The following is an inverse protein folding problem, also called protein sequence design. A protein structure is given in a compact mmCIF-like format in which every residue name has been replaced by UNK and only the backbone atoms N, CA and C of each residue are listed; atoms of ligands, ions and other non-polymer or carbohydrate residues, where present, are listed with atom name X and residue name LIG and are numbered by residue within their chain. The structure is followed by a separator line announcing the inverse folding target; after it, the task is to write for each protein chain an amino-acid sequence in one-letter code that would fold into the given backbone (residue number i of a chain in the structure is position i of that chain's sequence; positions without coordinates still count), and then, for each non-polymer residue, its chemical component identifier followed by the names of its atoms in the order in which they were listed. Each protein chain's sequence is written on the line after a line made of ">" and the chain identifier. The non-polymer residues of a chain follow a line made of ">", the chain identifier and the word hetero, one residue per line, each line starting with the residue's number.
data_IF_948239362181
#
_entry.id   IF_948239362181
#
_cell.length_a   1.000
_cell.length_b   1.000
_cell.length_c   1.000
_cell.angle_alpha   90.00
_cell.angle_beta   90.00
_cell.angle_gamma   90.00
#
_symmetry.space_group_name_H-M   'P 1'
#
loop_
_entity.id
_entity.type
_entity.pdbx_description
1 polymer ?
#
# COMPACT_ATOMS: atom_id res chain seq x y z
N UNK A 1 -20.67 -13.59 18.46
CA UNK A 1 -20.67 -14.53 17.53
C UNK A 1 -19.16 -13.98 16.74
N UNK A 2 -18.34 -15.04 16.66
CA UNK A 2 -17.07 -14.43 16.12
C UNK A 2 -17.23 -14.18 14.47
N UNK A 3 -17.28 -13.57 13.86
CA UNK A 3 -17.48 -13.17 12.43
C UNK A 3 -15.85 -13.35 11.98
N UNK A 4 -15.88 -14.88 11.18
CA UNK A 4 -15.02 -15.28 10.40
C UNK A 4 -14.91 -14.60 9.01
N UNK A 5 -13.38 -13.74 9.08
CA UNK A 5 -13.55 -13.33 8.15
C UNK A 5 -12.47 -13.90 7.02
N UNK A 6 -13.59 -14.31 5.59
CA UNK A 6 -13.13 -15.61 4.99
C UNK A 6 -12.18 -14.88 4.40
N UNK A 7 -11.31 -16.00 4.72
CA UNK A 7 -9.40 -15.55 3.32
C UNK A 7 -10.29 -14.99 1.79
N UNK A 8 -9.38 -13.74 1.37
CA UNK A 8 -9.38 -13.84 0.23
C UNK A 8 -9.55 -14.88 -0.58
N UNK A 9 -9.65 -15.00 -2.20
CA UNK A 9 -9.41 -15.69 -3.29
C UNK A 9 -7.58 -15.73 -3.57
N UNK A 10 -7.28 -14.53 -3.16
CA UNK A 10 -5.69 -14.28 -3.08
C UNK A 10 -5.37 -14.76 -2.14
N UNK A 11 -5.30 -15.00 -0.76
CA UNK A 11 -4.82 -15.40 0.11
C UNK A 11 -4.90 -17.20 -0.34
N UNK A 12 -5.92 -17.54 -0.36
CA UNK A 12 -6.14 -19.01 -0.33
C UNK A 12 -5.73 -19.16 -1.16
N UNK A 13 -5.14 -18.87 -2.68
CA UNK A 13 -4.00 -19.44 -3.72
C UNK A 13 -2.84 -18.67 -2.85
N UNK A 14 -2.51 -18.39 -2.67
CA UNK A 14 -1.04 -17.93 -1.92
C UNK A 14 -1.00 -19.23 -0.64
N UNK A 15 -1.84 -19.33 -0.33
CA UNK A 15 -1.64 -19.93 0.79
C UNK A 15 -1.03 -21.68 0.17
N UNK A 16 -2.09 -22.20 -0.85
CA UNK A 16 -2.04 -23.40 -1.63
C UNK A 16 -0.71 -23.27 -2.29
N UNK A 17 -0.05 -22.38 -2.91
CA UNK A 17 0.84 -22.34 -3.49
C UNK A 17 2.20 -22.52 -2.59
N UNK A 18 1.78 -21.66 -1.25
CA UNK A 18 2.85 -21.90 -0.40
C UNK A 18 3.25 -23.29 0.20
N UNK A 19 2.32 -24.08 0.47
CA UNK A 19 1.96 -25.65 0.77
C UNK A 19 2.68 -26.17 0.01
N UNK A 20 2.44 -26.30 -1.92
CA UNK A 20 2.96 -27.02 -2.87
C UNK A 20 4.58 -26.56 -3.16
N UNK A 21 5.06 -25.62 -2.00
CA UNK A 21 6.49 -25.31 -2.49
C UNK A 21 6.70 -24.59 -3.40
N UNK A 22 5.57 -23.74 -4.03
CA UNK A 22 6.14 -22.85 -5.27
C UNK A 22 6.65 -22.02 -5.34
N UNK A 23 5.94 -21.40 -4.00
CA UNK A 23 6.44 -19.23 -3.62
C UNK A 23 6.61 -19.59 -2.12
N UNK A 24 7.39 -18.60 -2.05
CA UNK A 24 7.66 -17.99 -0.58
C UNK A 24 7.05 -16.80 -0.59
N UNK A 25 6.49 -16.82 0.85
CA UNK A 25 6.12 -15.43 1.03
C UNK A 25 6.88 -14.68 2.31
N UNK A 26 7.35 -13.18 2.18
CA UNK A 26 7.83 -12.64 3.14
C UNK A 26 7.07 -11.33 4.00
N UNK A 27 6.63 -11.47 4.76
CA UNK A 27 6.13 -10.11 4.97
C UNK A 27 7.08 -8.53 5.14
N UNK A 28 6.89 -7.38 4.75
CA UNK A 28 7.43 -6.32 4.03
C UNK A 28 6.33 -4.90 4.13
N UNK A 29 7.41 -4.40 4.41
CA UNK A 29 6.58 -2.91 4.29
C UNK A 29 7.39 -2.22 3.24
N UNK A 30 6.74 -1.33 2.33
CA UNK A 30 6.72 -0.55 1.31
C UNK A 30 6.73 0.60 2.23
N UNK A 31 7.30 2.17 1.92
CA UNK A 31 7.39 3.63 2.70
C UNK A 31 7.27 4.41 1.73
N UNK A 32 6.55 5.49 1.31
CA UNK A 32 6.30 6.82 1.00
C UNK A 32 6.28 7.93 1.84
N UNK A 33 7.50 8.25 1.63
CA UNK A 33 7.84 9.37 3.09
C UNK A 33 8.08 10.81 1.84
N UNK A 34 6.66 11.75 2.44
CA UNK A 34 6.37 12.73 2.30
C UNK A 34 7.21 13.74 3.01
N UNK A 35 7.77 14.75 2.62
CA UNK A 35 9.10 15.31 4.01
C UNK A 35 8.78 17.08 3.63
N UNK A 36 9.22 17.96 4.34
CA UNK A 36 9.57 19.14 3.68
C UNK A 36 10.04 19.77 3.11
N UNK A 37 11.13 19.28 2.32
CA UNK A 37 11.78 19.12 1.07
C UNK A 37 11.12 18.75 0.02
N UNK A 38 10.12 17.70 0.21
CA UNK A 38 9.33 17.37 -0.98
C UNK A 38 8.13 18.49 -0.92
N UNK A 39 8.03 19.22 -0.28
CA UNK A 39 6.42 20.29 -0.48
C UNK A 39 5.37 19.96 0.03
N UNK A 40 4.71 19.23 1.16
CA UNK A 40 3.50 19.15 1.58
C UNK A 40 2.91 19.90 2.22
N UNK A 41 3.11 21.72 1.26
CA UNK A 41 2.61 22.61 1.83
C UNK A 41 1.37 22.92 2.30
N UNK A 42 0.64 23.62 2.13
CA UNK A 42 -1.05 24.01 2.72
C UNK A 42 -1.53 23.71 1.05
N UNK A 43 -2.40 22.70 0.82
CA UNK A 43 -3.30 22.86 -0.27
C UNK A 43 -2.46 22.28 -1.42
N UNK A 44 -1.08 21.79 -1.61
CA UNK A 44 -0.22 20.96 -1.98
C UNK A 44 -0.60 19.39 -2.18
N UNK A 45 0.04 19.32 -3.34
CA UNK A 45 -0.47 17.68 -3.85
C UNK A 45 1.35 17.46 -4.43
N UNK A 46 1.79 16.41 -3.93
CA UNK A 46 2.82 15.67 -4.35
C UNK A 46 2.92 14.24 -4.33
N UNK A 47 4.17 13.40 -5.47
CA UNK A 47 3.96 12.26 -5.83
C UNK A 47 5.11 11.34 -4.94
N UNK A 48 4.90 10.48 -4.70
CA UNK A 48 6.18 10.30 -4.31
C UNK A 48 5.86 8.66 -5.27
N UNK A 49 7.20 8.22 -6.20
CA UNK A 49 7.18 7.25 -6.47
C UNK A 49 8.00 5.46 -5.23
N UNK A 50 7.20 4.79 -4.99
CA UNK A 50 7.60 3.21 -4.39
C UNK A 50 7.76 2.13 -5.33
N UNK A 51 9.21 1.95 -5.63
CA UNK A 51 9.87 1.18 -6.69
C UNK A 51 9.42 -0.59 -6.23
N UNK A 52 8.73 -0.72 -6.61
CA UNK A 52 8.75 -2.75 -5.76
C UNK A 52 9.77 -3.46 -6.76
N UNK A 53 10.90 -3.66 -5.95
CA UNK A 53 11.57 -4.63 -6.20
C UNK A 53 11.47 -6.01 -7.44
N UNK A 54 12.45 -6.00 -8.69
CA UNK A 54 12.87 -6.55 -9.45
C UNK A 54 12.66 -8.21 -8.89
N UNK A 55 13.13 -8.46 -7.87
CA UNK A 55 13.19 -10.05 -7.19
C UNK A 55 11.57 -10.54 -7.11
N UNK A 56 10.52 -9.89 -6.54
CA UNK A 56 9.24 -10.23 -5.77
C UNK A 56 8.45 -9.31 -6.22
N UNK A 57 7.07 -10.19 -6.70
CA UNK A 57 5.81 -9.15 -6.87
C UNK A 57 5.36 -8.88 -5.50
N UNK A 58 4.52 -7.60 -4.91
CA UNK A 58 4.19 -7.52 -3.99
C UNK A 58 2.67 -7.60 -3.38
N UNK A 59 2.23 -8.18 -2.62
CA UNK A 59 0.65 -8.22 -2.10
C UNK A 59 0.29 -7.67 -1.10
N UNK A 60 -0.13 -6.46 -1.60
CA UNK A 60 -0.65 -5.21 -0.43
C UNK A 60 -1.96 -5.46 0.27
N UNK A 61 -1.46 -5.26 1.47
CA UNK A 61 -2.81 -5.98 2.31
C UNK A 61 -3.50 -4.65 3.26
N UNK A 62 -2.66 -3.44 3.79
CA UNK A 62 -3.12 -2.98 4.51
C UNK A 62 -2.72 -1.58 3.92
N UNK A 63 -3.01 -0.52 4.30
CA UNK A 63 -2.71 0.92 4.14
C UNK A 63 -2.43 1.77 5.90
N UNK A 64 -1.77 2.41 6.07
CA UNK A 64 -1.23 3.42 7.15
C UNK A 64 -0.74 4.58 6.79
N UNK A 65 -0.63 5.31 7.45
CA UNK A 65 -0.34 6.69 7.20
C UNK A 65 -0.50 7.20 8.72
N UNK A 66 0.49 7.85 8.81
CA UNK A 66 1.55 8.41 10.14
C UNK A 66 1.72 10.05 9.23
N UNK A 67 1.11 11.50 10.03
CA UNK A 67 1.21 12.27 9.93
C UNK A 67 1.82 13.12 10.98
N UNK A 68 2.73 13.87 11.00
CA UNK A 68 3.53 14.83 12.04
C UNK A 68 3.46 16.44 11.56
N UNK A 69 3.77 16.65 12.83
CA UNK A 69 3.28 18.64 12.77
C UNK A 69 4.51 19.49 12.68
N UNK A 70 4.76 20.70 12.09
CA UNK A 70 5.73 21.57 12.41
C UNK A 70 6.49 21.24 13.61
N UNK A 71 5.96 21.00 14.57
CA UNK A 71 6.77 20.66 16.27
C UNK A 71 7.11 18.95 16.63
N UNK A 72 6.83 18.39 14.99
CA UNK A 72 7.32 17.07 14.74
C UNK A 72 6.84 16.13 16.40
N UNK A 73 4.92 16.61 16.48
CA UNK A 73 4.00 15.89 17.24
C UNK A 73 2.99 14.90 15.74
N UNK A 74 2.77 13.61 16.64
CA UNK A 74 1.65 13.30 15.26
C UNK A 74 0.59 13.82 15.48
N UNK A 75 -0.10 13.97 14.10
CA UNK A 75 -1.47 15.01 14.15
C UNK A 75 -2.21 13.86 14.61
N UNK A 76 -3.24 14.36 14.96
CA UNK A 76 -4.71 13.43 15.42
C UNK A 76 -5.48 13.03 14.58
N UNK A 77 -6.21 14.28 13.94
CA UNK A 77 -6.82 14.01 12.98
C UNK A 77 -6.03 14.77 11.35
N UNK A 78 -5.29 14.00 10.42
CA UNK A 78 -4.63 14.45 9.35
C UNK A 78 -5.91 14.66 8.19
N UNK A 79 -5.67 15.88 7.51
CA UNK A 79 -6.79 16.02 6.60
C UNK A 79 -5.75 15.58 5.31
N UNK A 80 -6.04 14.75 4.63
CA UNK A 80 -5.59 13.99 3.50
C UNK A 80 -6.28 13.53 2.26
N UNK A 81 -5.79 13.37 1.06
CA UNK A 81 -6.57 12.88 0.31
C UNK A 81 -5.53 12.12 -0.37
N UNK A 82 -5.49 10.85 -0.90
CA UNK A 82 -4.48 9.72 -1.22
C UNK A 82 -5.36 9.27 -2.08
N UNK A 83 -4.15 8.93 -3.14
CA UNK A 83 -4.40 8.18 -4.71
C UNK A 83 -3.30 6.95 -4.54
N UNK A 84 -3.57 5.81 -5.60
CA UNK A 84 -2.26 5.17 -5.74
C UNK A 84 -2.91 4.76 -7.31
N UNK A 85 -1.52 4.72 -7.95
CA UNK A 85 -1.72 4.53 -9.14
C UNK A 85 -0.08 3.28 -9.59
N UNK A 86 -0.27 2.49 -10.45
CA UNK A 86 0.49 1.65 -10.17
C UNK A 86 1.51 2.29 -12.23
N UNK A 87 2.39 2.83 -12.00
CA UNK A 87 2.87 3.00 -12.89
C UNK A 87 3.42 1.81 -14.33
N UNK A 88 3.80 2.03 -15.28
CA UNK A 88 3.63 1.03 -16.27
C UNK A 88 2.69 0.43 -16.67
N UNK A 89 1.54 -0.12 -16.36
CA UNK A 89 0.22 -0.76 -16.59
C UNK A 89 -0.69 0.34 -16.86
N UNK A 90 -0.46 1.62 -15.86
CA UNK A 90 -1.57 2.80 -15.92
C UNK A 90 -2.62 2.38 -15.27
N UNK A 91 -2.82 1.15 -14.75
CA UNK A 91 -3.56 0.76 -13.91
C UNK A 91 -3.76 1.91 -12.56
N UNK A 92 -4.94 2.56 -12.55
CA UNK A 92 -5.56 3.19 -11.10
C UNK A 92 -6.35 2.07 -10.00
N UNK A 93 -5.66 2.03 -9.01
CA UNK A 93 -6.17 1.28 -8.30
C UNK A 93 -7.12 2.17 -7.01
N UNK A 94 -7.62 3.49 -7.41
CA UNK A 94 -8.98 4.26 -7.41
C UNK A 94 -9.13 5.05 -8.11
N UNK A 95 -10.10 5.27 -8.71
CA UNK A 95 -11.12 6.37 -9.64
C UNK A 95 -10.42 7.43 -9.15
N UNK A 96 -10.60 7.88 -7.80
CA UNK A 96 -10.42 9.16 -7.52
C UNK A 96 -9.60 9.63 -6.27
N UNK A 97 -8.96 10.16 -5.76
CA UNK A 97 -8.65 10.30 -4.59
C UNK A 97 -9.12 10.28 -3.64
N UNK A 98 -9.18 9.55 -2.38
CA UNK A 98 -10.21 8.95 -1.51
C UNK A 98 -9.59 9.90 0.09
N UNK A 99 -10.55 10.12 1.00
CA UNK A 99 -9.52 10.68 2.03
C UNK A 99 -9.00 9.67 3.21
N UNK A 100 -7.83 9.87 3.67
CA UNK A 100 -6.99 9.13 4.49
C UNK A 100 -8.02 8.62 5.36
N UNK A 101 -9.05 9.07 6.04
CA UNK A 101 -9.57 8.58 7.26
C UNK A 101 -10.60 7.29 6.61
N UNK A 102 -10.85 7.17 5.30
CA UNK A 102 -11.60 6.09 4.47
C UNK A 102 -11.12 5.21 4.54
N UNK A 103 -9.42 5.25 4.18
CA UNK A 103 -8.59 4.20 3.27
C UNK A 103 -7.49 3.58 4.96
N UNK A 104 -7.49 4.66 5.69
CA UNK A 104 -6.10 4.16 6.71
C UNK A 104 -6.76 3.97 7.86
N UNK A 105 -7.96 4.40 8.12
CA UNK A 105 -8.87 4.44 9.33
C UNK A 105 -8.07 5.87 9.85
N UNK A 106 -9.91 6.29 11.25
CA UNK A 106 -9.43 7.24 11.87
C UNK A 106 -8.44 6.82 13.19
N UNK A 107 -7.49 7.87 13.76
CA UNK A 107 -6.94 7.72 14.76
C UNK A 107 -7.74 8.10 16.04
N UNK A 108 -8.69 8.55 15.75
CA UNK A 108 -10.01 8.68 16.88
C UNK A 108 -10.58 7.07 17.31
N UNK A 109 -10.20 6.49 16.31
CA UNK A 109 -10.82 4.94 16.94
C UNK A 109 -9.94 4.14 17.59
N UNK A 110 -8.91 4.23 18.39
CA UNK A 110 -8.10 3.51 18.80
C UNK A 110 -7.90 1.88 18.23
N UNK A 111 -7.89 1.82 17.33
CA UNK A 111 -7.64 0.73 16.25
C UNK A 111 -6.04 0.61 16.08
N UNK A 112 -5.16 0.05 16.83
CA UNK A 112 -3.62 -0.02 17.07
C UNK A 112 -4.13 -1.10 15.66
N UNK A 113 -3.33 -0.24 13.99
CA UNK A 113 -3.30 -1.25 13.38
C UNK A 113 -3.88 -0.33 12.03
N UNK A 114 -3.44 -0.15 10.50
CA UNK A 114 -3.51 0.34 9.59
C UNK A 114 -5.34 -0.19 8.99
N UNK A 115 -5.80 0.81 8.32
CA UNK A 115 -6.78 -0.67 7.35
C UNK A 115 -6.29 -1.53 6.60
N UNK A 116 -6.82 -2.61 6.72
CA UNK A 116 -7.21 -3.60 5.71
C UNK A 116 -7.96 -3.32 4.91
N UNK A 117 -7.65 -3.50 3.59
CA UNK A 117 -7.89 -3.69 2.27
C UNK A 117 -9.10 -4.49 2.37
N UNK A 118 -10.31 -4.49 1.22
CA UNK A 118 -11.64 -5.16 1.83
C UNK A 118 -11.32 -6.44 0.41
N UNK A 119 -10.12 -6.63 -0.42
CA UNK A 119 -9.31 -7.09 -1.24
C UNK A 119 -7.71 -7.07 -1.26
N UNK A 120 -6.36 -8.03 -1.12
CA UNK A 120 -5.27 -7.38 -1.48
C UNK A 120 -5.33 -7.20 -2.81
N UNK A 121 -4.06 -6.14 -3.18
CA UNK A 121 -3.81 -5.82 -4.02
C UNK A 121 -2.40 -6.05 -5.01
N UNK A 122 -2.32 -7.38 -5.69
CA UNK A 122 -0.95 -7.26 -6.56
C UNK A 122 -0.72 -6.43 -7.32
N UNK A 123 1.10 -6.10 -6.79
CA UNK A 123 2.10 -5.34 -7.55
C UNK A 123 2.81 -6.21 -7.89
N UNK A 124 3.35 -6.39 -9.57
CA UNK A 124 3.91 -6.77 -9.88
C UNK A 124 5.12 -6.71 -9.90
N UNK A 125 6.52 -7.25 -9.64
CA UNK A 125 7.89 -6.72 -9.73
C UNK A 125 8.18 -5.69 -10.37
N UNK A 126 9.14 -5.07 -10.48
CA UNK A 126 10.03 -3.95 -11.69
C UNK A 126 8.94 -2.97 -11.72
N UNK A 127 7.16 -2.86 -11.02
CA UNK A 127 6.83 -1.89 -11.25
C UNK A 127 6.78 -0.98 -10.26
N UNK A 128 6.51 0.34 -10.40
CA UNK A 128 6.41 1.58 -9.56
C UNK A 128 5.12 1.64 -9.30
N UNK A 129 5.06 2.00 -7.81
CA UNK A 129 3.13 2.21 -6.78
C UNK A 129 4.05 4.18 -7.15
N UNK A 130 3.06 4.71 -7.48
CA UNK A 130 2.92 6.22 -7.28
C UNK A 130 1.79 6.56 -6.35
N UNK A 131 2.42 7.30 -5.18
CA UNK A 131 1.33 7.72 -4.36
C UNK A 131 1.37 8.95 -4.36
N UNK A 132 0.18 9.90 -4.76
CA UNK A 132 -0.33 10.87 -4.86
C UNK A 132 -1.02 11.41 -3.38
N UNK A 133 -0.29 12.12 -2.88
CA UNK A 133 -1.10 13.11 -1.34
C UNK A 133 -1.25 14.13 -1.67
N UNK A 134 -2.52 14.62 -1.53
CA UNK A 134 -2.63 16.01 -1.14
C UNK A 134 -3.29 16.95 0.38
N UNK A 135 -2.02 17.40 0.64
CA UNK A 135 -2.61 18.15 1.66
C UNK A 135 -3.66 18.96 1.58
N UNK A 136 -5.17 19.10 2.28
CA UNK A 136 -6.24 19.30 2.38
C UNK A 136 -6.34 20.66 3.36
N UNK A 137 -5.60 20.53 4.37
CA UNK A 137 -4.95 22.02 5.61
C UNK A 137 -4.24 22.69 4.83
N UNK A 138 -4.73 23.86 5.09
CA UNK A 138 -4.27 25.53 5.38
C UNK A 138 -2.85 25.34 5.93
N UNK A 139 -2.35 24.25 6.69
CA UNK A 139 -1.19 24.24 7.47
C UNK A 139 -0.26 22.86 6.36
N UNK A 140 0.99 23.53 6.39
CA UNK A 140 2.18 22.62 5.76
C UNK A 140 2.13 21.38 6.84
N UNK A 141 2.35 20.14 6.01
CA UNK A 141 3.18 18.90 7.01
C UNK A 141 4.49 18.92 7.12
N UNK A 142 4.95 18.71 8.23
CA UNK A 142 6.42 18.63 8.58
C UNK A 142 6.98 17.16 7.85
N UNK A 143 6.16 16.14 8.41
CA UNK A 143 5.95 14.74 7.45
C UNK A 143 4.95 14.11 7.58
N UNK A 144 5.12 13.25 6.74
CA UNK A 144 3.93 12.20 6.15
C UNK A 144 4.13 10.93 5.98
N UNK A 145 4.04 9.76 6.19
CA UNK A 145 4.86 8.52 6.41
C UNK A 145 3.68 7.76 5.44
N UNK A 146 3.56 7.04 4.65
CA UNK A 146 2.14 6.37 3.78
C UNK A 146 3.02 5.14 4.08
N UNK A 147 2.59 3.93 5.00
CA UNK A 147 3.05 2.69 4.96
C UNK A 147 2.21 1.84 3.94
N UNK A 148 2.73 1.00 2.89
CA UNK A 148 2.24 0.07 2.29
C UNK A 148 2.67 -1.68 2.74
N UNK A 149 1.53 -2.13 3.80
CA UNK A 149 2.10 -3.45 4.45
C UNK A 149 1.25 -4.61 3.50
N UNK A 150 2.63 -5.31 3.48
CA UNK A 150 1.63 -6.49 3.03
C UNK A 150 2.93 -7.94 2.69
N UNK A 151 3.20 -8.70 1.96
CA UNK A 151 3.60 -9.68 1.73
C UNK A 151 5.03 -9.55 -0.01
N UNK A 152 5.82 -9.80 0.04
CA UNK A 152 6.76 -10.28 -1.11
C UNK A 152 6.38 -11.56 -1.04
N UNK A 153 6.43 -11.67 -2.77
CA UNK A 153 5.89 -13.10 -3.33
C UNK A 153 7.46 -13.48 -4.15
N UNK A 154 8.03 -14.31 -3.59
CA UNK A 154 9.05 -15.36 -4.49
C UNK A 154 8.68 -16.22 -4.94
N UNK A 155 8.73 -16.29 -6.23
CA UNK A 155 8.52 -17.90 -6.62
C UNK A 155 9.57 -18.39 -7.00
N UNK A 156 9.44 -19.98 -6.64
CA UNK A 156 10.81 -20.68 -6.07
C UNK A 156 10.78 -22.34 -7.50
N UNK A 157 12.12 -22.36 -8.23
CA UNK A 157 12.19 -23.22 -9.01
C UNK A 157 12.55 -22.82 -10.76
N UNK A 158 11.84 -21.77 -11.37
CA UNK A 158 11.83 -21.56 -12.16
C UNK A 158 12.50 -20.30 -12.43
N UNK A 159 13.03 -19.81 -13.76
CA UNK A 159 13.42 -18.59 -13.97
C UNK A 159 12.43 -17.35 -14.68
N UNK A 160 12.11 -16.51 -13.86
CA UNK A 160 11.07 -15.39 -13.66
C UNK A 160 10.57 -15.09 -14.62
N UNK A 161 10.69 -15.29 -15.93
CA UNK A 161 9.99 -14.60 -17.10
C UNK A 161 8.57 -16.16 -17.80
N UNK A 162 8.24 -16.71 -17.36
CA UNK A 162 7.62 -17.82 -18.01
C UNK A 162 6.36 -18.33 -17.32
N UNK A 163 6.34 -18.31 -16.09
CA UNK A 163 5.27 -18.67 -15.30
C UNK A 163 4.45 -17.66 -14.10
N UNK A 164 5.32 -17.09 -13.87
CA UNK A 164 4.74 -15.14 -13.53
C UNK A 164 2.94 -14.95 -13.60
N UNK A 165 2.45 -15.78 -14.29
CA UNK A 165 1.44 -15.43 -15.44
C UNK A 165 0.28 -16.30 -15.04
N UNK A 166 0.67 -17.67 -14.57
CA UNK A 166 -0.32 -18.96 -14.67
C UNK A 166 -1.06 -18.61 -13.02
N UNK A 167 -0.27 -18.14 -12.10
CA UNK A 167 -0.88 -18.51 -10.66
C UNK A 167 -1.93 -17.53 -10.01
N UNK A 168 -1.49 -16.18 -11.07
CA UNK A 168 -2.41 -15.07 -10.65
C UNK A 168 -3.55 -14.48 -11.40
N UNK A 169 -3.16 -15.65 -12.86
CA UNK A 169 -3.96 -14.89 -14.21
C UNK A 169 -4.92 -15.71 -14.05
N UNK A 170 -6.01 -16.25 -13.17
CA UNK A 170 -7.20 -16.55 -13.34
C UNK A 170 -8.24 -16.01 -12.30
N UNK A 171 -8.00 -14.42 -12.38
CA UNK A 171 -9.16 -13.46 -11.41
C UNK A 171 -9.45 -12.90 -12.58
#
# INVERSE_FOLDING_TARGET
>A
MKGGYGSSPLEIMACNAMISGEIYCQFFVYSAVFTSSTALGANATVDVPVPINADSDFIMQELNLTSFTAADTPEVDPDYTLMLTVAGSGRQLMDRAQTVQNLCGSFLINKAGGNQLPFPVLIQANNTLTVTLTNRSAVAANRVDVSLIGFKVYYIGEPQTANRRTIFHVL
#
